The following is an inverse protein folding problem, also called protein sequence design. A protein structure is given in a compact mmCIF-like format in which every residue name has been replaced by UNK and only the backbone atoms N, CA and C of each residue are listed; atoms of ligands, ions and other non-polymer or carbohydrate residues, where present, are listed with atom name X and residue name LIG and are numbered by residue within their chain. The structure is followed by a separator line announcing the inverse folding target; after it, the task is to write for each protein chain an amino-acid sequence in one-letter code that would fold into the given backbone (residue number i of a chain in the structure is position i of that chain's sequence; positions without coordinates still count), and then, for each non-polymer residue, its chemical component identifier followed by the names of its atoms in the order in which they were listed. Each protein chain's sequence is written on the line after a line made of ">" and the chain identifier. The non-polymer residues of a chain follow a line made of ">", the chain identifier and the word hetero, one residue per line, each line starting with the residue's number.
data_IF_832479843952
#
_entry.id   IF_832479843952
#
_cell.length_a   1.000
_cell.length_b   1.000
_cell.length_c   1.000
_cell.angle_alpha   90.00
_cell.angle_beta   90.00
_cell.angle_gamma   90.00
#
_symmetry.space_group_name_H-M   'P 1'
#
loop_
_entity.id
_entity.type
_entity.pdbx_description
1 polymer ?
#
# COMPACT_ATOMS: atom_id res chain seq x y z
N UNK A 1 -12.84 -22.74 -18.50
CA UNK A 1 -12.95 -21.77 -17.96
C UNK A 1 -14.65 -21.29 -17.63
N UNK A 2 -15.74 -21.27 -16.90
CA UNK A 2 -17.18 -20.83 -17.16
C UNK A 2 -16.87 -19.18 -17.30
N UNK A 3 -17.77 -18.74 -18.19
CA UNK A 3 -18.37 -17.13 -17.64
C UNK A 3 -18.39 -16.77 -16.25
N UNK A 4 -18.76 -17.46 -15.44
CA UNK A 4 -19.57 -17.56 -14.22
C UNK A 4 -17.77 -17.57 -13.58
N UNK A 5 -17.27 -18.55 -14.15
CA UNK A 5 -15.99 -18.50 -13.07
C UNK A 5 -14.88 -17.43 -13.40
N UNK A 6 -15.34 -16.68 -14.42
CA UNK A 6 -14.14 -14.93 -15.16
C UNK A 6 -14.67 -14.24 -14.30
N UNK A 7 -16.29 -14.35 -13.95
CA UNK A 7 -17.07 -13.17 -13.42
C UNK A 7 -16.30 -13.28 -11.94
N UNK A 8 -16.36 -14.61 -11.19
CA UNK A 8 -16.28 -14.35 -9.97
C UNK A 8 -14.49 -14.42 -9.61
N UNK A 9 -13.61 -14.60 -10.28
CA UNK A 9 -12.50 -14.01 -10.57
C UNK A 9 -12.18 -12.28 -10.27
N UNK A 10 -13.32 -11.62 -11.48
CA UNK A 10 -12.69 -10.59 -11.92
C UNK A 10 -13.22 -9.88 -10.79
N UNK A 11 -14.51 -9.83 -9.79
CA UNK A 11 -14.77 -9.15 -8.69
C UNK A 11 -14.20 -9.92 -7.53
N UNK A 12 -13.33 -10.69 -7.24
CA UNK A 12 -12.41 -11.11 -6.08
C UNK A 12 -10.91 -10.00 -6.59
N UNK A 13 -11.01 -9.72 -7.69
CA UNK A 13 -9.47 -8.81 -7.64
C UNK A 13 -10.04 -7.63 -7.23
N UNK A 14 -11.38 -6.86 -7.62
CA UNK A 14 -11.72 -5.65 -7.90
C UNK A 14 -12.13 -5.82 -5.97
N UNK A 15 -12.03 -6.80 -5.31
CA UNK A 15 -12.22 -6.97 -4.10
C UNK A 15 -11.07 -6.44 -3.42
N UNK A 16 -9.59 -7.13 -3.78
CA UNK A 16 -8.37 -7.12 -3.48
C UNK A 16 -7.99 -5.60 -4.00
N UNK A 17 -8.37 -5.18 -5.16
CA UNK A 17 -8.18 -3.49 -5.17
C UNK A 17 -8.52 -2.70 -4.28
N UNK A 18 -9.97 -2.70 -3.62
CA UNK A 18 -10.36 -2.00 -2.78
C UNK A 18 -10.12 -1.80 -1.79
N UNK A 19 -9.74 -2.78 -1.14
CA UNK A 19 -9.14 -3.31 -0.17
C UNK A 19 -7.80 -2.92 0.02
N UNK A 20 -6.69 -3.31 -0.75
CA UNK A 20 -5.09 -2.26 -1.00
C UNK A 20 -5.65 -0.97 -1.05
N UNK A 21 -6.75 -0.20 -1.77
CA UNK A 21 -6.34 1.30 -1.87
C UNK A 21 -6.87 1.85 -0.44
N UNK A 22 -7.72 1.47 0.62
CA UNK A 22 -7.91 1.50 2.18
C UNK A 22 -7.01 1.39 2.43
N UNK A 23 -5.92 0.21 2.49
CA UNK A 23 -4.61 -0.24 3.26
C UNK A 23 -3.61 1.36 2.83
N UNK A 24 -3.68 1.49 1.76
CA UNK A 24 -2.45 2.50 1.09
C UNK A 24 -3.30 3.93 2.10
N UNK A 25 -4.58 4.43 1.93
CA UNK A 25 -4.88 5.58 2.63
C UNK A 25 -4.92 5.32 4.27
N UNK A 26 -5.22 4.11 5.00
CA UNK A 26 -4.96 4.20 6.31
C UNK A 26 -3.55 4.12 6.47
N UNK A 27 -2.93 3.65 6.07
CA UNK A 27 -0.84 3.67 6.14
C UNK A 27 -0.42 5.46 6.03
N UNK A 28 -1.09 5.99 4.90
CA UNK A 28 -0.54 7.02 4.60
C UNK A 28 -1.52 8.38 6.07
N UNK A 29 -2.50 8.05 6.45
CA UNK A 29 -3.20 9.14 7.51
C UNK A 29 -2.50 8.64 8.68
N UNK A 30 -2.25 7.31 8.99
CA UNK A 30 -1.31 7.03 9.94
C UNK A 30 0.00 7.73 10.28
N UNK A 31 0.99 7.90 9.33
CA UNK A 31 1.94 8.15 9.22
C UNK A 31 2.17 9.71 9.70
N UNK A 32 0.94 9.88 8.50
CA UNK A 32 0.56 11.75 8.71
C UNK A 32 0.53 12.49 9.82
N UNK A 33 -0.40 11.64 10.93
CA UNK A 33 -0.57 11.77 12.19
C UNK A 33 -0.61 11.79 13.75
N UNK A 34 0.20 11.16 13.55
CA UNK A 34 0.64 10.09 14.41
C UNK A 34 2.15 10.77 14.83
N UNK A 35 2.09 11.94 15.45
CA UNK A 35 3.48 12.86 16.02
C UNK A 35 4.54 12.33 16.62
N UNK A 36 3.98 11.38 17.60
CA UNK A 36 4.88 10.48 18.17
C UNK A 36 6.09 9.65 17.42
N UNK A 37 5.41 8.38 15.93
CA UNK A 37 5.90 8.34 15.47
C UNK A 37 7.44 8.43 14.99
N UNK A 38 8.49 7.43 14.65
CA UNK A 38 9.75 7.76 14.17
C UNK A 38 9.53 7.89 12.79
N UNK A 39 11.14 8.13 12.01
CA UNK A 39 11.05 7.73 10.41
C UNK A 39 11.15 6.12 10.38
N UNK A 40 11.87 5.46 11.73
CA UNK A 40 11.88 3.78 11.00
C UNK A 40 10.52 2.72 11.33
N UNK A 41 9.66 3.45 12.55
CA UNK A 41 8.38 2.74 12.78
C UNK A 41 7.73 3.37 11.16
N UNK A 42 7.64 4.64 10.44
CA UNK A 42 7.11 5.06 9.65
C UNK A 42 6.91 4.06 8.36
N UNK A 43 8.64 4.06 8.26
CA UNK A 43 8.99 2.80 6.96
C UNK A 43 8.71 1.23 7.21
N UNK A 44 8.53 0.98 8.19
CA UNK A 44 8.19 -0.35 8.52
C UNK A 44 6.74 -0.28 8.24
N UNK A 45 5.57 0.67 8.96
CA UNK A 45 4.38 0.40 8.18
C UNK A 45 4.57 0.76 6.38
N UNK A 46 5.17 1.07 5.82
CA UNK A 46 5.64 1.57 4.60
C UNK A 46 5.57 -0.40 4.36
N UNK A 47 6.59 -0.51 4.52
CA UNK A 47 7.44 -2.26 4.28
C UNK A 47 5.75 -3.41 4.73
N UNK A 48 5.19 -2.90 5.59
CA UNK A 48 3.94 -3.79 5.74
C UNK A 48 2.96 -3.82 4.96
N UNK A 49 2.56 -2.11 4.49
CA UNK A 49 1.81 -2.17 3.28
C UNK A 49 2.39 -3.10 2.17
N UNK A 50 3.67 -3.05 1.72
CA UNK A 50 4.20 -3.88 0.49
C UNK A 50 3.67 -5.18 0.51
N UNK A 51 4.13 -5.39 1.64
CA UNK A 51 4.21 -7.11 1.72
C UNK A 51 2.68 -7.68 2.09
N UNK A 52 1.85 -6.48 2.11
CA UNK A 52 0.16 -6.99 2.61
C UNK A 52 -0.02 -6.66 0.69
N UNK A 53 0.32 -6.21 0.26
CA UNK A 53 0.05 -5.35 -1.59
C UNK A 53 0.59 -6.56 -2.26
N UNK A 54 1.99 -7.26 -1.90
CA UNK A 54 2.45 -8.97 -2.52
C UNK A 54 1.61 -9.64 -2.16
N UNK A 55 1.27 -10.18 -0.76
CA UNK A 55 0.29 -11.35 -0.77
C UNK A 55 -0.90 -11.23 -1.48
N UNK A 56 -2.13 -9.97 -2.05
CA UNK A 56 -2.88 -9.91 -2.49
C UNK A 56 -2.28 -10.00 -3.82
N UNK A 57 -1.42 -9.00 -4.42
CA UNK A 57 -1.06 -9.32 -5.95
C UNK A 57 0.34 -9.87 -6.23
N UNK A 58 0.66 -11.30 -5.76
CA UNK A 58 1.73 -11.95 -6.33
C UNK A 58 2.43 -11.68 -8.00
N UNK A 59 3.98 -11.28 -7.60
CA UNK A 59 4.42 -10.59 -8.98
C UNK A 59 4.24 -9.36 -9.01
N UNK A 60 3.81 -8.58 -8.56
CA UNK A 60 3.14 -6.89 -8.73
C UNK A 60 3.93 -6.02 -7.86
N UNK A 61 5.20 -6.39 -7.57
CA UNK A 61 5.93 -5.64 -6.23
C UNK A 61 6.49 -4.15 -6.98
N UNK A 62 7.12 -4.68 -8.07
CA UNK A 62 7.39 -3.25 -8.99
C UNK A 62 6.00 -2.15 -9.02
N UNK A 63 5.58 -2.55 -9.17
CA UNK A 63 4.04 -2.14 -9.72
C UNK A 63 3.69 -1.07 -8.46
N UNK A 64 3.86 -1.81 -6.87
CA UNK A 64 3.90 -0.99 -5.85
C UNK A 64 4.55 -0.10 -6.01
N UNK A 65 6.14 -0.15 -6.27
CA UNK A 65 6.91 0.38 -5.83
C UNK A 65 6.88 1.60 -7.51
N UNK A 66 6.46 1.67 -8.13
CA UNK A 66 6.14 2.76 -9.21
C UNK A 66 5.10 3.61 -8.98
N UNK A 67 4.18 3.01 -8.08
CA UNK A 67 2.78 3.89 -7.86
C UNK A 67 2.94 4.50 -6.39
N UNK A 68 3.42 3.53 -5.18
CA UNK A 68 3.05 4.13 -4.20
C UNK A 68 4.27 4.68 -3.28
N UNK A 69 5.56 4.31 -4.09
CA UNK A 69 6.61 4.21 -2.87
C UNK A 69 7.19 5.68 -3.36
N UNK A 70 6.84 6.81 -4.35
CA UNK A 70 7.70 7.68 -4.60
C UNK A 70 6.65 8.64 -3.59
N UNK A 71 5.25 7.90 -3.22
CA UNK A 71 4.08 9.17 -2.50
C UNK A 71 4.65 8.92 -0.78
N UNK A 72 4.70 7.85 -0.72
CA UNK A 72 5.38 7.64 1.14
C UNK A 72 6.91 8.40 1.68
N UNK A 73 7.40 7.72 0.22
CA UNK A 73 9.03 8.88 0.49
C UNK A 73 8.92 10.43 0.51
N UNK A 74 7.80 10.72 -0.28
CA UNK A 74 7.66 12.42 -0.13
C UNK A 74 6.70 12.70 1.37
N UNK A 75 5.95 12.37 1.84
CA UNK A 75 5.22 12.53 2.94
C UNK A 75 6.11 11.82 4.18
N UNK A 76 7.69 10.97 4.27
CA UNK A 76 8.28 10.53 4.97
C UNK A 76 9.29 11.87 5.22
N UNK A 77 9.91 12.34 4.11
CA UNK A 77 10.73 13.04 3.52
C UNK A 77 10.64 14.64 4.33
N UNK A 78 8.74 14.88 3.95
CA UNK A 78 8.31 16.29 4.47
C UNK A 78 8.05 16.63 6.13
N UNK A 79 7.94 15.35 6.20
CA UNK A 79 7.43 14.83 7.91
C UNK A 79 8.13 14.26 8.81
N UNK A 80 9.46 14.30 8.56
CA UNK A 80 10.84 14.09 9.30
C UNK A 80 12.12 14.91 8.82
N UNK A 81 11.64 15.94 7.49
CA UNK A 81 12.73 16.81 7.16
C UNK A 81 13.85 15.60 7.00
N UNK A 82 14.17 14.61 6.30
CA UNK A 82 15.22 13.95 5.85
C UNK A 82 14.92 14.25 4.00
N UNK A 83 15.55 15.30 4.07
CA UNK A 83 16.00 16.13 2.96
C UNK A 83 17.27 15.86 2.38
#
# INVERSE_FOLDING_TARGET
>A
MSDEDRAALIAHENKLIRRLRFLVELTFATIAQDNSMTLEQAWEHVRALKAAAVTMFPGKEQTFDLVYLPRFSRLLAERFRAN
#
